data_IF_791165744364
#
_entry.id   IF_791165744364
#
_cell.length_a   1.000
_cell.length_b   1.000
_cell.length_c   1.000
_cell.angle_alpha   90.00
_cell.angle_beta   90.00
_cell.angle_gamma   90.00
#
_symmetry.space_group_name_H-M   'P 1'
#
loop_
_entity.id
_entity.type
_entity.pdbx_description
1 polymer ?
#
# COMPACT_ATOMS: atom_id res chain seq x y z
N UNK A 1 -5.16 -53.31 16.63
CA UNK A 1 -5.78 -51.94 15.76
C UNK A 1 -5.45 -52.26 14.64
N UNK A 2 -6.37 -51.81 13.80
CA UNK A 2 -5.73 -51.52 12.17
C UNK A 2 -5.95 -50.33 12.07
N UNK A 3 -5.20 -49.58 10.89
CA UNK A 3 -5.20 -48.35 10.68
C UNK A 3 -5.75 -48.14 9.41
N UNK A 4 -6.99 -47.10 9.18
CA UNK A 4 -7.30 -47.27 7.85
C UNK A 4 -6.51 -46.10 6.83
N UNK A 5 -6.50 -46.92 5.72
CA UNK A 5 -6.55 -46.33 4.54
C UNK A 5 -6.78 -45.31 3.73
N UNK A 6 -6.13 -44.70 3.14
CA UNK A 6 -6.49 -43.07 2.71
C UNK A 6 -6.97 -43.31 1.38
N UNK A 7 -7.65 -42.79 0.44
CA UNK A 7 -8.03 -42.69 -0.42
C UNK A 7 -7.14 -42.08 -1.70
N UNK A 8 -6.73 -42.76 -2.89
CA UNK A 8 -6.46 -42.24 -4.28
C UNK A 8 -7.38 -41.67 -5.27
N UNK A 9 -6.91 -39.95 -5.08
CA UNK A 9 -7.62 -38.95 -6.04
C UNK A 9 -6.94 -39.91 -7.57
N UNK A 10 -8.17 -39.96 -8.81
CA UNK A 10 -7.48 -39.95 -10.10
C UNK A 10 -7.09 -39.40 -10.94
N UNK A 11 -6.19 -39.35 -11.88
CA UNK A 11 -5.48 -38.51 -12.35
C UNK A 11 -6.30 -38.35 -13.85
N UNK A 12 -6.55 -36.87 -13.91
CA UNK A 12 -7.49 -36.62 -15.65
C UNK A 12 -6.98 -36.18 -16.53
N UNK A 13 -6.35 -36.91 -17.33
CA UNK A 13 -6.20 -36.98 -19.08
C UNK A 13 -7.25 -36.43 -19.76
N UNK A 14 -6.48 -35.89 -20.83
CA UNK A 14 -7.31 -35.64 -22.16
C UNK A 14 -8.31 -34.34 -22.33
N UNK A 15 -8.14 -33.84 -23.01
CA UNK A 15 -8.54 -33.57 -24.37
C UNK A 15 -8.02 -32.62 -25.48
N UNK A 16 -7.45 -33.30 -26.60
CA UNK A 16 -7.12 -32.56 -27.61
C UNK A 16 -8.58 -31.86 -28.34
N UNK A 17 -8.12 -30.70 -28.67
CA UNK A 17 -9.26 -30.36 -30.30
C UNK A 17 -8.63 -29.80 -30.97
N UNK A 18 -8.59 -30.15 -32.33
CA UNK A 18 -7.97 -29.70 -33.39
C UNK A 18 -9.06 -28.34 -34.46
N UNK A 19 -8.21 -27.32 -34.86
CA UNK A 19 -8.95 -26.45 -35.80
C UNK A 19 -8.44 -27.11 -37.16
N UNK A 20 -9.18 -27.06 -37.86
CA UNK A 20 -9.13 -27.75 -39.24
C UNK A 20 -8.95 -26.33 -39.64
N UNK A 21 -7.08 -26.70 -40.62
CA UNK A 21 -6.56 -25.38 -41.56
C UNK A 21 -7.10 -25.88 -42.89
N UNK A 22 -8.64 -25.03 -43.34
CA UNK A 22 -9.32 -25.49 -44.66
C UNK A 22 -8.17 -24.84 -46.03
N UNK A 23 -7.57 -25.52 -47.01
CA UNK A 23 -7.08 -24.56 -48.03
C UNK A 23 -8.22 -24.88 -48.91
N UNK A 24 -7.82 -23.36 -49.44
CA UNK A 24 -8.57 -22.74 -50.78
C UNK A 24 -7.55 -21.78 -51.51
N UNK A 25 -6.99 -22.28 -52.34
CA UNK A 25 -6.21 -21.22 -53.31
C UNK A 25 -6.91 -20.82 -54.51
N UNK A 26 -8.15 -20.07 -54.48
CA UNK A 26 -8.48 -19.82 -55.67
C UNK A 26 -7.42 -18.78 -56.64
N UNK A 27 -6.46 -19.46 -57.67
CA UNK A 27 -5.81 -18.78 -58.68
C UNK A 27 -6.27 -17.69 -59.09
N UNK A 28 -5.96 -16.56 -58.55
CA UNK A 28 -6.23 -15.40 -59.30
C UNK A 28 -5.32 -15.45 -60.53
N UNK A 29 -5.74 -14.66 -61.53
CA UNK A 29 -4.79 -14.50 -62.57
C UNK A 29 -3.70 -13.59 -62.66
N UNK A 30 -2.28 -13.65 -62.16
CA UNK A 30 -1.29 -12.82 -62.63
C UNK A 30 -1.36 -12.06 -64.17
N UNK A 31 -2.06 -11.12 -63.96
CA UNK A 31 -2.20 -9.58 -65.05
C UNK A 31 -0.37 -9.68 -64.60
N UNK A 32 0.27 -9.27 -65.60
CA UNK A 32 1.43 -9.04 -65.72
C UNK A 32 1.80 -7.91 -65.24
N UNK A 33 1.65 -6.97 -63.85
CA UNK A 33 1.72 -5.72 -64.00
C UNK A 33 2.99 -5.24 -64.28
N UNK A 34 3.27 -4.31 -65.10
CA UNK A 34 4.47 -3.92 -65.84
C UNK A 34 5.52 -3.27 -64.12
N UNK A 35 6.59 -3.37 -64.49
CA UNK A 35 7.62 -2.89 -63.35
C UNK A 35 7.14 -1.66 -63.11
N UNK A 36 7.20 -0.74 -63.96
CA UNK A 36 6.49 0.63 -63.72
C UNK A 36 5.41 0.94 -62.99
N UNK A 37 4.50 0.02 -63.01
CA UNK A 37 2.92 0.38 -61.71
C UNK A 37 3.49 -0.37 -60.93
N UNK A 38 3.82 -1.51 -60.40
CA UNK A 38 4.27 -2.29 -59.45
C UNK A 38 5.40 -1.15 -58.37
N UNK A 39 6.33 -0.35 -59.05
CA UNK A 39 7.44 0.91 -58.33
C UNK A 39 5.88 2.12 -57.92
N UNK A 40 5.06 2.50 -59.04
CA UNK A 40 3.92 3.05 -59.01
C UNK A 40 3.07 2.61 -56.95
N UNK A 41 2.68 1.39 -57.62
CA UNK A 41 1.62 1.23 -56.59
C UNK A 41 2.86 1.19 -55.16
N UNK A 42 4.23 0.61 -55.02
CA UNK A 42 4.85 0.91 -53.71
C UNK A 42 5.18 2.17 -53.36
N UNK A 43 5.47 2.74 -54.04
CA UNK A 43 5.96 4.41 -53.75
C UNK A 43 4.10 5.30 -53.33
N UNK A 44 3.08 4.19 -53.65
CA UNK A 44 2.18 5.14 -52.98
C UNK A 44 1.50 4.52 -51.74
N UNK A 45 1.83 3.11 -51.80
CA UNK A 45 1.53 2.33 -50.72
C UNK A 45 2.47 3.24 -48.92
N UNK A 46 4.29 3.04 -49.52
CA UNK A 46 4.95 3.90 -48.43
C UNK A 46 4.47 5.66 -48.34
N UNK A 47 4.20 5.96 -49.33
CA UNK A 47 3.42 7.04 -48.72
C UNK A 47 2.14 7.26 -47.79
N UNK A 48 1.39 6.75 -48.28
CA UNK A 48 0.12 6.15 -47.36
C UNK A 48 0.43 5.88 -45.72
N UNK A 49 1.41 4.68 -45.92
CA UNK A 49 2.15 4.06 -44.49
C UNK A 49 2.78 5.58 -43.54
N UNK A 50 3.58 6.19 -44.19
CA UNK A 50 4.30 7.51 -43.83
C UNK A 50 2.82 8.18 -43.10
N UNK A 51 2.20 8.94 -44.25
CA UNK A 51 0.82 9.76 -43.66
C UNK A 51 0.18 8.91 -42.15
N UNK A 52 0.31 7.90 -42.15
CA UNK A 52 -0.96 7.06 -40.99
C UNK A 52 -0.10 7.05 -39.73
N UNK A 53 1.40 6.64 -39.56
CA UNK A 53 2.31 6.93 -38.83
C UNK A 53 2.55 8.29 -37.70
N UNK A 54 2.57 9.56 -38.77
CA UNK A 54 3.00 10.74 -38.91
C UNK A 54 1.64 11.20 -37.63
N UNK A 55 0.17 10.82 -38.16
CA UNK A 55 -1.14 10.77 -37.64
C UNK A 55 -1.44 10.31 -36.06
N UNK A 56 -0.20 9.27 -35.97
CA UNK A 56 -0.22 8.68 -34.59
C UNK A 56 0.75 8.84 -33.52
N UNK A 57 1.89 9.26 -33.70
CA UNK A 57 2.52 10.45 -33.26
C UNK A 57 2.51 11.28 -32.73
N UNK A 58 1.30 12.05 -33.52
CA UNK A 58 1.08 13.65 -32.73
C UNK A 58 -0.38 13.37 -32.02
N UNK A 59 -1.01 12.20 -32.42
CA UNK A 59 -2.14 11.76 -31.16
C UNK A 59 -1.34 11.40 -29.97
N UNK A 60 -0.29 10.91 -29.95
CA UNK A 60 0.24 10.19 -28.34
C UNK A 60 1.05 11.39 -27.79
N UNK A 61 1.50 12.14 -28.77
CA UNK A 61 2.13 13.70 -28.05
C UNK A 61 1.36 14.36 -27.55
N UNK A 62 -0.30 14.51 -28.40
CA UNK A 62 -1.32 15.25 -27.47
C UNK A 62 -1.73 14.63 -25.92
N UNK A 63 -1.60 13.65 -26.00
CA UNK A 63 -2.68 12.92 -24.77
C UNK A 63 -1.36 12.57 -23.49
N UNK A 64 0.07 12.52 -23.91
CA UNK A 64 1.11 12.90 -23.62
C UNK A 64 1.20 13.78 -22.74
N UNK A 65 1.08 15.40 -23.62
CA UNK A 65 0.73 16.50 -23.13
C UNK A 65 0.00 16.80 -22.35
N UNK A 66 -1.54 16.49 -22.49
CA UNK A 66 -2.81 16.45 -21.67
C UNK A 66 -2.72 15.64 -20.38
N UNK A 67 -2.19 14.42 -20.43
CA UNK A 67 -1.61 13.98 -19.03
C UNK A 67 -0.67 14.56 -18.11
N UNK A 68 0.58 15.25 -19.36
CA UNK A 68 1.45 15.88 -18.30
C UNK A 68 0.79 17.14 -17.39
N UNK A 69 -0.25 18.24 -18.34
CA UNK A 69 -1.24 18.66 -17.62
C UNK A 69 -1.62 18.69 -16.97
N UNK A 70 -2.52 17.57 -16.87
CA UNK A 70 -3.64 16.82 -16.32
C UNK A 70 -2.84 17.04 -14.63
N UNK A 71 -1.80 16.41 -14.48
CA UNK A 71 -0.43 16.23 -13.72
C UNK A 71 -0.50 17.48 -12.83
N UNK A 72 0.14 18.79 -14.03
CA UNK A 72 -0.02 20.05 -13.15
C UNK A 72 -1.25 21.06 -12.44
N UNK A 73 -2.24 20.60 -13.28
CA UNK A 73 -3.45 21.50 -12.94
C UNK A 73 -4.28 20.56 -11.49
N UNK A 74 -3.78 19.04 -11.64
CA UNK A 74 -4.71 18.38 -10.61
C UNK A 74 -4.23 17.66 -9.62
N UNK A 75 -2.31 17.22 -9.84
CA UNK A 75 -1.45 16.98 -9.00
C UNK A 75 -1.54 17.90 -8.27
N UNK A 76 -1.59 17.52 -6.75
CA UNK A 76 -1.68 19.20 -5.37
C UNK A 76 0.16 19.32 -5.91
N UNK A 77 -0.26 21.04 -6.30
CA UNK A 77 0.48 21.83 -6.03
C UNK A 77 0.87 22.52 -5.04
N UNK A 78 1.08 21.56 -3.75
CA UNK A 78 1.55 22.10 -2.51
C UNK A 78 2.70 23.36 -2.91
N UNK A 79 1.83 24.44 -2.24
CA UNK A 79 3.00 25.56 -2.14
C UNK A 79 3.91 25.44 -1.19
N UNK A 80 5.44 24.74 -2.14
CA UNK A 80 5.96 24.22 -1.16
C UNK A 80 7.25 25.47 -0.95
N UNK A 81 6.92 26.49 -1.47
CA UNK A 81 8.01 27.82 -1.30
C UNK A 81 8.03 28.13 0.32
N UNK A 82 7.03 27.75 1.34
CA UNK A 82 6.90 27.67 2.40
C UNK A 82 7.73 27.52 3.09
N UNK A 83 8.66 26.38 2.95
CA UNK A 83 8.98 25.62 3.79
C UNK A 83 10.46 25.64 4.15
N UNK A 84 11.13 27.29 4.74
CA UNK A 84 11.81 27.60 5.43
C UNK A 84 11.97 26.89 6.68
N UNK A 85 11.19 25.85 6.83
CA UNK A 85 11.54 25.40 8.63
C UNK A 85 10.82 23.99 8.42
N UNK A 86 12.20 23.17 9.43
CA UNK A 86 12.22 21.94 9.91
C UNK A 86 11.25 21.21 10.34
N UNK A 87 9.82 20.39 9.73
CA UNK A 87 9.01 20.52 10.08
C UNK A 87 8.78 19.04 9.33
N UNK A 88 8.69 18.14 10.35
CA UNK A 88 8.00 16.69 10.11
C UNK A 88 7.17 16.93 9.08
N UNK A 89 7.37 15.56 8.14
CA UNK A 89 5.79 15.62 7.59
C UNK A 89 4.59 14.95 8.32
N UNK A 90 3.57 15.85 8.18
CA UNK A 90 2.22 15.70 8.95
C UNK A 90 1.35 15.57 7.88
N UNK A 91 0.27 14.77 8.03
CA UNK A 91 -1.04 15.45 7.29
C UNK A 91 -1.55 17.09 7.88
N UNK A 92 -2.14 17.74 6.81
CA UNK A 92 -2.50 19.19 7.02
C UNK A 92 -3.28 19.21 8.55
N UNK A 93 -4.13 18.71 8.74
CA UNK A 93 -4.65 18.62 9.42
C UNK A 93 -3.97 18.16 11.00
N UNK A 94 -2.81 17.52 11.18
CA UNK A 94 -2.39 16.99 12.42
C UNK A 94 -1.02 17.91 13.09
N UNK A 95 -1.28 17.74 14.64
CA UNK A 95 -0.06 17.94 15.37
C UNK A 95 0.59 17.12 15.98
N UNK A 96 1.47 17.12 16.59
CA UNK A 96 2.60 16.05 16.79
C UNK A 96 2.65 16.77 18.68
N UNK A 97 2.36 16.01 19.55
CA UNK A 97 2.41 16.36 20.75
C UNK A 97 3.85 15.99 21.32
N UNK A 98 3.69 14.90 21.43
CA UNK A 98 5.27 14.26 21.68
C UNK A 98 5.81 13.27 21.05
N UNK A 99 7.31 13.30 21.27
CA UNK A 99 7.82 11.77 20.68
C UNK A 99 8.49 11.19 21.35
N UNK A 100 8.66 9.33 21.42
CA UNK A 100 8.75 8.69 22.52
C UNK A 100 10.44 8.68 22.27
N UNK A 101 11.07 8.28 23.22
CA UNK A 101 12.68 7.77 22.85
C UNK A 101 12.68 6.21 22.27
N UNK A 102 13.67 6.18 21.61
CA UNK A 102 14.18 5.00 21.36
C UNK A 102 14.69 3.98 22.20
N UNK A 103 14.83 3.09 22.42
CA UNK A 103 15.32 1.99 23.13
C UNK A 103 15.92 1.38 22.50
N UNK A 104 17.58 0.63 22.47
CA UNK A 104 18.28 0.25 21.27
C UNK A 104 17.83 -0.88 22.11
N UNK A 105 17.84 -2.45 21.24
CA UNK A 105 17.60 -3.44 21.12
C UNK A 105 18.36 -4.49 20.12
N UNK A 106 18.82 -5.94 20.99
CA UNK A 106 19.51 -6.64 20.03
C UNK A 106 18.87 -6.70 18.91
N UNK A 107 19.69 -6.77 17.67
CA UNK A 107 19.25 -7.16 15.84
C UNK A 107 19.02 -8.54 16.22
N UNK A 108 17.83 -9.30 15.62
CA UNK A 108 17.83 -10.73 15.28
C UNK A 108 18.61 -10.56 13.61
N UNK A 109 18.67 -9.76 12.86
CA UNK A 109 18.81 -9.76 11.50
C UNK A 109 19.73 -8.91 10.95
N UNK A 110 20.52 -10.20 9.96
CA UNK A 110 22.06 -9.79 9.36
C UNK A 110 22.06 -8.82 8.31
N UNK A 111 20.74 -8.05 7.93
CA UNK A 111 21.20 -6.76 7.02
C UNK A 111 20.71 -6.03 7.50
N UNK A 112 20.04 -5.68 9.27
CA UNK A 112 19.99 -4.59 9.88
C UNK A 112 20.37 -4.68 11.13
N UNK A 113 21.72 -4.80 11.70
CA UNK A 113 22.37 -4.76 13.07
C UNK A 113 22.26 -4.41 14.27
N UNK A 114 21.47 -3.61 13.86
CA UNK A 114 20.92 -2.41 14.95
C UNK A 114 19.50 -2.57 14.89
N UNK A 115 18.63 -2.81 15.67
CA UNK A 115 17.47 -2.34 16.04
C UNK A 115 17.21 -1.46 17.76
N UNK A 116 16.17 -0.58 17.67
CA UNK A 116 15.51 0.05 18.74
C UNK A 116 13.84 -0.44 18.52
N UNK A 117 13.38 0.38 19.92
CA UNK A 117 11.84 0.13 20.31
C UNK A 117 11.47 1.62 20.71
N UNK A 118 9.54 1.70 20.17
CA UNK A 118 9.54 2.79 21.20
C UNK A 118 8.08 1.93 21.99
N UNK A 119 7.46 2.39 22.44
CA UNK A 119 6.07 2.20 22.68
C UNK A 119 5.64 3.69 23.09
N UNK A 120 3.70 3.44 22.81
CA UNK A 120 3.09 4.47 22.80
C UNK A 120 1.65 4.20 23.01
N UNK A 121 1.14 4.59 23.79
CA UNK A 121 -0.06 4.30 24.74
C UNK A 121 -1.20 5.38 23.58
N UNK A 122 -2.54 4.81 23.15
CA UNK A 122 -3.78 5.85 22.79
C UNK A 122 -4.97 5.58 23.90
N UNK A 123 -5.96 6.74 23.96
CA UNK A 123 -6.59 5.80 24.83
C UNK A 123 -7.45 5.70 23.93
N UNK A 124 -8.61 4.40 24.67
CA UNK A 124 -9.65 3.93 23.53
C UNK A 124 -10.54 4.69 23.29
N UNK A 125 -11.43 5.25 24.26
CA UNK A 125 -12.71 6.14 23.86
C UNK A 125 -11.89 7.51 23.76
N UNK A 126 -11.03 7.60 22.79
CA UNK A 126 -11.10 8.57 21.43
C UNK A 126 -12.04 8.57 20.43
N UNK A 127 -12.58 9.87 20.38
CA UNK A 127 -13.36 9.68 18.92
C UNK A 127 -12.76 9.20 17.33
N UNK A 128 -11.23 8.95 17.14
CA UNK A 128 -10.79 8.44 16.06
C UNK A 128 -9.37 8.13 16.58
N UNK A 129 -8.64 6.37 16.50
CA UNK A 129 -7.95 6.23 16.74
C UNK A 129 -7.13 6.46 15.27
N UNK A 130 -5.84 7.21 15.15
CA UNK A 130 -4.98 6.80 13.81
C UNK A 130 -3.48 6.34 13.95
N UNK A 131 -2.87 5.66 12.75
CA UNK A 131 -1.53 4.93 12.71
C UNK A 131 -1.58 5.97 11.11
N UNK A 132 -0.40 6.56 10.99
CA UNK A 132 0.42 7.60 9.99
C UNK A 132 1.50 7.28 9.95
N UNK A 133 2.15 6.69 8.59
CA UNK A 133 4.26 6.73 8.41
C UNK A 133 3.84 7.43 7.15
N UNK A 134 4.92 8.52 7.21
CA UNK A 134 5.52 9.54 6.46
C UNK A 134 6.65 10.07 6.46
N UNK A 135 7.72 9.63 5.26
CA UNK A 135 8.86 10.21 4.75
C UNK A 135 9.40 11.05 3.96
N UNK A 136 10.17 12.17 4.39
CA UNK A 136 10.67 13.34 4.06
C UNK A 136 12.05 13.09 3.41
N UNK A 137 12.26 12.01 3.10
CA UNK A 137 13.87 11.69 2.81
C UNK A 137 14.09 11.86 1.24
N UNK A 138 14.28 13.28 0.81
CA UNK A 138 14.28 13.17 -0.41
C UNK A 138 15.75 13.10 -1.21
N UNK A 139 15.65 12.23 -2.31
CA UNK A 139 16.88 11.65 -2.94
C UNK A 139 17.52 12.45 -3.94
N UNK A 140 18.71 12.77 -4.12
CA UNK A 140 19.23 13.60 -5.21
C UNK A 140 18.86 13.90 -6.34
N UNK A 141 18.39 12.06 -7.01
CA UNK A 141 17.65 11.61 -7.97
C UNK A 141 16.03 11.65 -7.98
N UNK A 142 15.65 11.89 -7.11
CA UNK A 142 14.19 11.89 -7.03
C UNK A 142 13.50 10.99 -6.25
N UNK A 143 14.02 9.43 -6.08
CA UNK A 143 13.45 9.05 -5.67
C UNK A 143 13.21 8.84 -4.07
N UNK A 144 12.36 8.58 -3.45
CA UNK A 144 11.64 9.29 -2.03
C UNK A 144 12.00 7.85 -1.14
N UNK A 145 12.66 7.82 -0.04
CA UNK A 145 12.41 6.54 0.45
C UNK A 145 11.52 6.54 1.24
N UNK A 146 10.85 5.80 1.14
CA UNK A 146 9.30 5.32 2.10
C UNK A 146 9.56 4.87 3.08
N UNK A 147 9.24 5.31 4.16
CA UNK A 147 8.97 4.44 5.28
C UNK A 147 8.31 3.22 4.97
N UNK A 148 9.04 2.08 5.07
CA UNK A 148 8.77 0.57 4.86
C UNK A 148 8.37 -0.33 5.86
N UNK A 149 7.63 -1.19 6.06
CA UNK A 149 7.71 -2.25 7.11
C UNK A 149 6.37 -3.24 7.34
N UNK A 150 5.95 -3.44 8.09
CA UNK A 150 4.53 -4.38 8.62
C UNK A 150 3.85 -3.84 10.02
N UNK A 151 2.53 -3.66 9.67
CA UNK A 151 2.08 -3.64 11.01
C UNK A 151 1.01 -4.50 11.16
N UNK A 152 1.45 -5.43 12.37
CA UNK A 152 0.53 -6.53 13.05
C UNK A 152 -0.87 -5.73 13.96
N UNK A 153 -2.23 -6.12 13.75
CA UNK A 153 -2.80 -5.54 14.76
C UNK A 153 -3.26 -6.94 15.13
N UNK A 154 -3.27 -7.31 16.75
CA UNK A 154 -3.54 -8.14 17.91
C UNK A 154 -4.41 -7.51 18.72
N UNK A 155 -4.64 -8.48 19.71
CA UNK A 155 -5.85 -8.32 21.59
C UNK A 155 -4.84 -9.13 22.35
N UNK A 156 -4.84 -8.19 23.13
CA UNK A 156 -4.07 -8.74 24.70
C UNK A 156 -5.12 -9.48 25.58
N UNK A 157 -4.81 -10.13 26.22
CA UNK A 157 -5.51 -11.14 27.09
C UNK A 157 -6.08 -10.13 28.24
N UNK A 158 -5.74 -9.12 28.80
CA UNK A 158 -6.22 -8.22 29.78
C UNK A 158 -6.95 -7.15 29.30
N UNK A 159 -7.92 -6.60 30.04
CA UNK A 159 -9.07 -5.84 29.84
C UNK A 159 -8.21 -4.48 30.12
N UNK A 160 -8.82 -3.51 29.63
CA UNK A 160 -7.98 -2.15 29.62
C UNK A 160 -8.76 -0.90 28.84
N UNK A 161 -8.28 -0.01 29.02
CA UNK A 161 -8.56 1.53 28.43
C UNK A 161 -7.52 2.06 27.05
N UNK A 162 -6.49 1.28 27.04
CA UNK A 162 -5.86 1.55 25.95
C UNK A 162 -5.42 1.42 25.12
N UNK A 163 -4.91 1.44 23.79
CA UNK A 163 -4.47 0.53 23.10
C UNK A 163 -2.92 0.98 22.83
N UNK A 164 -2.36 -0.02 22.83
CA UNK A 164 -0.75 -0.04 22.57
C UNK A 164 -0.44 -0.06 21.30
N UNK A 165 0.85 0.76 21.20
CA UNK A 165 1.48 0.83 19.87
C UNK A 165 3.00 0.33 20.01
N UNK A 166 3.14 -0.86 19.82
CA UNK A 166 4.92 -0.79 19.86
C UNK A 166 5.30 -0.91 18.51
N UNK A 167 6.55 -0.13 17.96
CA UNK A 167 7.57 0.14 17.06
C UNK A 167 8.33 -0.35 16.88
N UNK A 168 9.31 -1.20 16.72
CA UNK A 168 10.64 -1.89 15.84
C UNK A 168 11.00 -0.85 14.96
N UNK A 169 12.14 -0.39 15.14
CA UNK A 169 12.86 -0.14 14.10
C UNK A 169 14.09 -0.64 13.60
N UNK A 170 14.64 -1.55 12.44
CA UNK A 170 15.71 -2.52 12.08
C UNK A 170 16.77 -1.24 11.07
N UNK A 171 17.87 -1.15 11.52
CA UNK A 171 18.11 -0.25 10.61
C UNK A 171 20.16 -0.70 10.71
N UNK A 172 20.35 -0.09 9.77
CA UNK A 172 22.04 -0.55 9.09
C UNK A 172 23.19 -0.25 9.71
N UNK A 173 22.96 1.44 10.12
CA UNK A 173 23.63 2.26 10.81
C UNK A 173 23.22 3.11 11.95
N UNK A 174 24.25 3.20 13.26
CA UNK A 174 23.64 3.56 14.40
C UNK A 174 23.01 5.17 14.34
N UNK A 175 23.91 5.87 13.09
CA UNK A 175 23.39 7.27 12.66
C UNK A 175 21.67 7.56 11.88
N UNK A 176 21.60 6.35 11.61
CA UNK A 176 19.99 6.45 10.24
C UNK A 176 19.27 6.60 11.35
N UNK A 177 19.14 5.70 12.59
CA UNK A 177 17.91 5.87 13.87
C UNK A 177 17.48 7.48 14.41
N UNK A 178 18.75 8.29 14.11
CA UNK A 178 17.86 10.01 14.07
C UNK A 178 17.05 10.27 13.16
N UNK A 179 17.12 10.41 12.24
CA UNK A 179 16.18 9.95 11.22
C UNK A 179 14.76 9.89 11.53
N UNK A 180 14.85 8.86 12.30
CA UNK A 180 13.49 8.13 12.57
C UNK A 180 13.39 8.61 13.97
N UNK A 181 11.22 8.98 13.91
CA UNK A 181 10.60 9.36 15.52
C UNK A 181 9.40 8.71 15.24
N UNK A 182 9.05 7.96 16.65
CA UNK A 182 7.42 7.69 16.53
C UNK A 182 6.90 8.41 17.97
N UNK A 183 5.90 9.08 17.23
CA UNK A 183 5.41 10.23 18.04
C UNK A 183 3.79 10.27 18.03
N UNK A 184 3.05 10.82 19.51
CA UNK A 184 1.85 10.84 19.51
C UNK A 184 1.32 12.05 19.15
N UNK A 185 0.29 12.21 18.12
CA UNK A 185 -0.36 13.13 17.43
C UNK A 185 -1.63 13.46 17.54
N UNK A 186 -2.19 14.20 17.52
CA UNK A 186 -3.53 14.56 17.60
C UNK A 186 -4.21 15.50 16.67
N UNK A 187 -5.63 15.32 16.25
CA UNK A 187 -6.00 16.29 15.70
C UNK A 187 -6.29 17.70 16.13
N UNK A 188 -5.97 18.54 14.81
CA UNK A 188 -5.95 20.39 14.45
C UNK A 188 -7.21 20.22 14.20
N UNK A 189 -8.56 20.06 14.00
CA UNK A 189 -9.50 19.69 13.30
C UNK A 189 -10.53 19.32 13.90
N UNK A 190 -10.82 18.10 14.40
CA UNK A 190 -11.40 17.76 15.38
C UNK A 190 -10.96 16.94 16.80
N UNK A 191 -11.27 17.74 18.12
CA UNK A 191 -10.91 17.09 19.25
C UNK A 191 -11.46 15.88 19.52
N UNK A 192 -10.47 15.32 20.62
CA UNK A 192 -9.82 14.13 21.10
C UNK A 192 -10.09 12.92 19.92
N UNK A 193 -9.47 13.43 18.85
CA UNK A 193 -8.61 12.55 17.74
C UNK A 193 -7.29 12.20 18.16
N UNK A 194 -6.91 10.66 18.33
CA UNK A 194 -5.63 10.66 18.55
C UNK A 194 -4.56 9.77 18.02
N UNK A 195 -3.13 9.58 17.42
CA UNK A 195 -2.96 8.90 16.57
C UNK A 195 -1.37 8.75 16.93
N UNK A 196 -1.17 7.91 16.49
CA UNK A 196 0.74 7.86 16.21
C UNK A 196 1.17 8.07 15.07
N UNK A 197 2.35 8.71 14.58
CA UNK A 197 3.11 8.91 13.72
C UNK A 197 4.30 8.00 13.51
N UNK A 198 4.70 7.37 12.57
CA UNK A 198 6.03 6.79 12.31
C UNK A 198 6.51 7.55 11.01
N UNK A 199 7.55 8.79 11.78
CA UNK A 199 8.03 10.21 10.81
C UNK A 199 9.43 10.00 10.37
N UNK A 200 9.73 10.05 9.04
CA UNK A 200 11.13 9.91 8.55
C UNK A 200 11.34 11.34 8.41
N UNK A 201 12.88 11.85 8.70
CA UNK A 201 13.37 12.97 8.54
C UNK A 201 14.62 12.85 8.13
N UNK A 202 15.30 12.59 6.97
CA UNK A 202 16.81 12.88 6.78
C UNK A 202 17.02 14.37 5.97
N UNK A 203 18.27 14.85 6.14
CA UNK A 203 18.71 16.01 5.19
C UNK A 203 19.18 14.91 4.17
N UNK A 204 18.82 15.58 3.16
CA UNK A 204 19.40 15.36 1.38
C UNK A 204 20.87 15.21 1.68
N UNK A 205 21.42 13.98 1.50
CA UNK A 205 23.26 13.88 1.37
C UNK A 205 23.52 14.39 0.33
N UNK A 206 24.43 15.92 0.36
CA UNK A 206 24.88 16.67 -0.69
C UNK A 206 25.86 16.33 -1.88
N UNK A 207 26.19 14.88 -1.61
CA UNK A 207 27.01 14.42 -2.01
C UNK A 207 26.89 12.86 -3.00
N UNK A 208 25.07 12.68 -2.88
CA UNK A 208 24.66 11.54 -4.08
C UNK A 208 25.41 10.14 -3.71
N UNK A 209 26.08 9.81 -2.66
CA UNK A 209 26.54 8.75 -2.18
C UNK A 209 25.00 8.11 -1.69
N UNK A 210 25.42 6.91 -2.36
CA UNK A 210 24.19 5.42 -2.83
C UNK A 210 23.91 4.99 -2.19
N UNK A 211 24.15 5.29 -0.09
CA UNK A 211 23.67 4.99 0.89
C UNK A 211 22.39 5.09 1.36
N UNK A 212 21.45 4.82 0.69
CA UNK A 212 19.87 4.69 1.40
C UNK A 212 19.65 4.89 2.29
N UNK A 213 18.83 5.56 3.45
CA UNK A 213 18.70 5.01 4.58
C UNK A 213 17.96 3.65 4.55
N UNK A 214 18.23 2.57 5.05
CA UNK A 214 17.98 1.47 5.03
C UNK A 214 17.35 1.14 6.15
N UNK A 215 15.99 1.64 6.36
CA UNK A 215 15.29 1.14 7.48
C UNK A 215 14.09 0.40 7.58
N UNK A 216 13.85 -0.67 7.93
CA UNK A 216 12.60 -1.16 8.64
C UNK A 216 11.78 -1.18 9.62
N UNK A 217 10.33 -0.96 9.42
CA UNK A 217 9.59 -0.49 11.08
C UNK A 217 9.08 -1.76 11.01
N UNK A 218 8.69 -2.36 12.10
CA UNK A 218 7.48 -3.49 12.89
C UNK A 218 6.97 -2.58 13.61
N UNK A 219 5.43 -2.80 13.15
CA UNK A 219 4.58 -2.01 14.48
C UNK A 219 3.63 -3.06 15.03
N UNK A 220 3.43 -3.11 16.12
CA UNK A 220 2.01 -4.13 16.52
C UNK A 220 1.50 -2.86 17.32
N UNK A 221 0.26 -3.17 17.13
CA UNK A 221 -1.36 -2.21 17.55
C UNK A 221 -1.88 -3.61 17.93
N UNK A 222 -1.76 -3.35 20.18
CA UNK A 222 -2.49 -4.31 20.68
C UNK A 222 -3.69 -3.11 21.47
N UNK A 223 -4.69 -4.25 21.18
CA UNK A 223 -5.50 -3.64 21.51
C UNK A 223 -6.22 -4.42 22.95
N UNK A 224 -6.58 -3.89 23.86
CA UNK A 224 -7.38 -4.38 25.46
C UNK A 224 -8.32 -5.72 25.03
N UNK A 225 -8.49 -6.54 26.11
CA UNK A 225 -9.50 -7.28 25.79
C UNK A 225 -10.42 -6.70 25.95
N UNK A 226 -11.78 -7.19 25.71
CA UNK A 226 -13.50 -6.88 25.91
C UNK A 226 -13.90 -7.30 27.42
N UNK A 227 -13.98 -6.22 28.19
CA UNK A 227 -14.93 -6.71 29.29
C UNK A 227 -16.31 -7.28 29.18
N UNK A 228 -16.41 -8.31 30.35
CA UNK A 228 -17.57 -8.91 30.41
C UNK A 228 -18.37 -9.74 29.46
N UNK A 229 -17.55 -10.34 28.15
CA UNK A 229 -17.85 -11.34 27.47
C UNK A 229 -18.59 -9.94 26.11
N UNK A 230 -18.79 -8.72 26.04
CA UNK A 230 -19.35 -7.83 25.18
C UNK A 230 -18.17 -7.83 24.07
N UNK A 231 -18.22 -7.73 23.10
CA UNK A 231 -17.44 -6.76 22.17
C UNK A 231 -16.62 -5.79 22.26
N UNK A 232 -15.33 -5.87 22.01
CA UNK A 232 -14.61 -4.12 22.57
C UNK A 232 -15.40 -3.16 21.03
N UNK A 233 -15.83 -2.65 21.29
CA UNK A 233 -16.46 -1.29 20.39
C UNK A 233 -15.28 -0.38 20.61
N UNK A 234 -14.57 0.05 19.15
CA UNK A 234 -13.35 1.04 18.72
C UNK A 234 -14.61 1.88 17.58
N UNK A 235 -14.50 3.11 17.91
CA UNK A 235 -15.17 4.45 17.71
C UNK A 235 -14.88 4.35 16.08
N UNK A 236 -13.78 4.40 15.55
CA UNK A 236 -12.93 4.54 14.32
C UNK A 236 -11.20 4.52 14.89
N UNK A 237 -11.46 3.40 13.38
CA UNK A 237 -9.70 3.22 13.34
C UNK A 237 -9.68 3.44 12.14
N UNK A 238 -7.96 4.23 12.07
CA UNK A 238 -7.46 4.65 10.73
C UNK A 238 -6.24 4.70 10.22
N UNK A 239 -5.98 3.86 9.10
CA UNK A 239 -4.45 4.00 8.94
C UNK A 239 -3.82 4.66 7.69
N UNK A 240 -3.24 5.52 7.78
CA UNK A 240 -2.10 6.06 6.31
C UNK A 240 -1.23 5.58 6.50
N UNK A 241 -0.43 4.64 5.64
CA UNK A 241 0.76 4.03 5.53
C UNK A 241 0.95 4.06 4.35
N UNK A 242 2.66 4.48 3.91
CA UNK A 242 2.95 4.26 2.19
C UNK A 242 3.68 3.30 2.11
N UNK A 243 4.91 2.22 2.89
CA UNK A 243 5.03 0.83 2.03
C UNK A 243 5.19 -0.10 3.44
N UNK A 244 3.36 -0.30 3.65
CA UNK A 244 3.33 -1.17 4.68
C UNK A 244 2.56 -2.29 4.36
N UNK A 245 2.87 -3.74 4.99
CA UNK A 245 2.04 -4.87 4.94
C UNK A 245 1.15 -4.31 6.41
N UNK A 246 0.04 -4.84 6.65
CA UNK A 246 -1.11 -4.57 7.40
C UNK A 246 -1.40 -5.82 7.86
N UNK A 247 -1.39 -6.52 8.63
CA UNK A 247 -1.96 -8.19 9.14
C UNK A 247 -2.55 -7.97 10.18
N UNK A 248 -4.03 -8.84 10.26
CA UNK A 248 -4.91 -8.40 11.32
C UNK A 248 -4.57 -10.50 11.83
N UNK A 249 -3.80 -10.07 12.86
CA UNK A 249 -4.16 -11.65 13.97
C UNK A 249 -5.48 -12.55 14.05
N UNK A 250 -5.55 -13.42 14.55
CA UNK A 250 -7.03 -13.97 14.81
C UNK A 250 -7.21 -13.91 16.12
N UNK A 251 -6.82 -13.36 16.34
CA UNK A 251 -7.20 -13.28 18.08
C UNK A 251 -7.53 -11.34 18.23
N UNK A 252 -7.57 -11.32 16.70
CA UNK A 252 -8.72 -9.81 16.65
C UNK A 252 -10.12 -9.94 17.14
N UNK A 253 -10.76 -11.00 17.21
CA UNK A 253 -12.02 -11.68 17.50
C UNK A 253 -12.79 -10.91 18.39
N UNK A 254 -13.55 -10.21 18.53
CA UNK A 254 -14.43 -9.92 19.42
C UNK A 254 -13.83 -8.09 20.19
N UNK A 255 -13.42 -7.80 18.28
CA UNK A 255 -13.21 -6.07 18.42
C UNK A 255 -14.17 -5.61 17.42
N UNK A 256 -15.26 -4.47 17.76
CA UNK A 256 -16.11 -4.56 16.67
C UNK A 256 -15.63 -2.81 16.46
N UNK A 257 -15.48 -2.30 15.10
CA UNK A 257 -14.99 -1.24 14.84
C UNK A 257 -16.16 -0.37 14.17
N UNK A 258 -16.99 0.72 14.81
CA UNK A 258 -17.59 1.42 13.78
C UNK A 258 -17.30 1.61 12.47
N UNK A 259 -16.53 2.35 12.52
CA UNK A 259 -15.62 2.93 11.52
C UNK A 259 -14.09 2.00 11.35
N UNK A 260 -13.42 1.66 9.95
CA UNK A 260 -12.30 0.95 9.93
C UNK A 260 -12.05 1.14 8.58
N UNK A 261 -11.11 2.37 8.61
CA UNK A 261 -9.93 3.21 7.24
C UNK A 261 -8.76 2.38 6.81
N UNK A 262 -8.67 1.46 6.35
CA UNK A 262 -7.39 1.24 5.98
C UNK A 262 -6.45 1.52 4.74
N UNK A 263 -5.34 2.50 4.80
CA UNK A 263 -5.01 3.12 3.93
C UNK A 263 -3.12 2.16 3.94
N UNK A 264 -2.97 1.48 2.58
CA UNK A 264 -1.27 1.46 2.08
C UNK A 264 -0.78 1.91 0.54
N UNK A 265 -0.13 2.51 0.68
CA UNK A 265 0.33 2.44 -0.99
C UNK A 265 1.06 1.32 -1.77
N UNK A 266 1.72 1.01 -1.00
CA UNK A 266 2.57 -0.36 -1.41
C UNK A 266 2.33 -1.62 -0.82
N UNK A 267 1.55 -2.03 0.50
CA UNK A 267 1.32 -2.97 1.28
C UNK A 267 0.63 -3.45 1.18
N UNK A 268 0.45 -4.98 1.29
CA UNK A 268 -0.60 -5.74 1.25
C UNK A 268 -2.04 -5.67 2.33
N UNK A 269 -2.78 -5.46 2.36
CA UNK A 269 -3.70 -5.66 4.02
C UNK A 269 -4.34 -7.38 4.04
N UNK A 270 -3.91 -7.82 4.85
CA UNK A 270 -4.35 -9.49 4.82
C UNK A 270 -5.04 -9.58 6.60
N UNK A 271 -6.07 -10.14 6.80
CA UNK A 271 -6.79 -10.41 8.18
C UNK A 271 -7.94 -11.71 7.97
N UNK A 272 -8.10 -11.81 8.97
CA UNK A 272 -9.22 -13.08 9.19
C UNK A 272 -10.10 -12.01 10.31
N UNK A 273 -11.77 -12.42 10.39
CA UNK A 273 -12.25 -12.21 11.53
C UNK A 273 -12.66 -10.77 12.08
N UNK A 274 -12.42 -10.07 10.65
CA UNK A 274 -12.64 -8.16 10.73
C UNK A 274 -13.78 -8.23 11.10
N UNK A 275 -14.35 -7.54 11.89
CA UNK A 275 -15.63 -7.06 12.30
C UNK A 275 -15.91 -5.41 12.29
N UNK A 276 -16.76 -5.05 11.54
CA UNK A 276 -16.78 -3.16 11.27
C UNK A 276 -18.30 -2.67 10.63
N UNK A 277 -18.96 -1.64 11.14
CA UNK A 277 -19.99 -1.26 10.77
C UNK A 277 -19.88 -0.96 9.10
N UNK A 278 -18.46 0.17 9.40
CA UNK A 278 -18.36 0.65 7.62
C UNK A 278 -16.83 0.25 8.09
N UNK A 279 -16.49 -0.31 6.75
CA UNK A 279 -15.15 -0.69 6.39
C UNK A 279 -14.81 0.14 4.83
N UNK A 280 -13.66 0.28 5.04
CA UNK A 280 -13.26 1.12 4.20
C UNK A 280 -11.11 0.36 3.86
N UNK A 281 -11.13 0.22 2.82
CA UNK A 281 -9.88 -0.88 2.64
C UNK A 281 -9.13 -0.43 1.09
N UNK A 282 -8.16 0.46 1.36
CA UNK A 282 -7.46 0.76 -0.02
C UNK A 282 -6.13 0.71 0.19
N UNK A 283 -5.71 -0.08 -1.13
CA UNK A 283 -4.36 -0.11 -1.30
C UNK A 283 -4.16 0.32 -3.08
N UNK A 284 -2.60 0.85 -2.72
CA UNK A 284 -2.67 0.91 -4.57
C UNK A 284 -1.95 -0.19 -5.36
N UNK A 285 -0.72 -0.69 -4.82
CA UNK A 285 -0.06 -1.98 -5.05
C UNK A 285 -0.33 -3.19 -4.51
N UNK A 286 -1.05 -3.19 -3.34
CA UNK A 286 -1.08 -4.41 -2.45
C UNK A 286 -2.45 -5.33 -3.13
N UNK A 287 -2.33 -6.35 -2.51
CA UNK A 287 -3.48 -7.07 -2.05
C UNK A 287 -4.20 -7.06 -1.09
N UNK A 288 -5.31 -7.09 -1.21
CA UNK A 288 -6.25 -6.92 -0.13
C UNK A 288 -7.00 -8.59 -0.27
N UNK A 289 -5.98 -9.14 1.08
CA UNK A 289 -7.30 -10.40 1.97
C UNK A 289 -7.77 -10.47 3.32
N UNK A 290 -8.82 -10.66 3.39
CA UNK A 290 -9.84 -10.27 4.42
C UNK A 290 -10.92 -10.95 4.05
N UNK A 291 -10.78 -12.92 3.92
CA UNK A 291 -11.68 -13.57 3.59
C UNK A 291 -13.13 -13.74 4.50
N UNK A 292 -13.22 -13.34 5.88
CA UNK A 292 -13.97 -13.24 6.79
C UNK A 292 -14.19 -11.55 7.64
N UNK A 293 -14.30 -10.67 6.33
CA UNK A 293 -15.12 -9.29 6.67
C UNK A 293 -16.61 -9.34 6.91
N UNK A 294 -16.60 -9.10 8.57
CA UNK A 294 -18.17 -8.74 8.75
C UNK A 294 -18.56 -7.69 8.92
N UNK A 295 -19.27 -6.53 7.65
CA UNK A 295 -19.55 -5.31 7.63
C UNK A 295 -20.69 -4.99 7.44
N UNK A 296 -21.13 -4.18 7.29
CA UNK A 296 -22.83 -3.79 6.89
C UNK A 296 -22.50 -2.74 5.37
N UNK A 297 -21.45 -2.03 5.35
CA UNK A 297 -20.96 -1.38 4.45
C UNK A 297 -19.38 -1.47 3.96
N UNK A 298 -18.81 -2.65 3.03
CA UNK A 298 -17.37 -2.37 2.86
C UNK A 298 -17.11 -2.00 1.45
N UNK A 299 -15.70 -1.11 1.56
CA UNK A 299 -15.53 -0.52 -0.02
C UNK A 299 -14.58 -1.49 0.24
N UNK A 300 -13.90 -1.83 -0.48
CA UNK A 300 -12.30 -2.78 -0.89
C UNK A 300 -11.81 -2.61 -2.64
N UNK A 301 -10.98 -1.36 -2.33
CA UNK A 301 -10.24 -1.25 -3.66
C UNK A 301 -8.72 -1.42 -3.66
N UNK A 302 -7.83 -1.53 -4.77
CA UNK A 302 -6.79 -1.40 -5.06
C UNK A 302 -6.67 -1.41 -6.77
N UNK A 303 -5.30 -0.61 -7.06
CA UNK A 303 -5.33 0.00 -8.58
C UNK A 303 -4.71 -1.67 -9.55
N UNK A 304 -3.92 -2.48 -8.65
CA UNK A 304 -3.10 -3.38 -9.34
C UNK A 304 -2.94 -4.67 -8.65
N UNK A 305 -3.35 -4.79 -7.28
CA UNK A 305 -3.51 -5.78 -6.62
C UNK A 305 -5.06 -6.70 -6.58
N UNK A 306 -5.09 -8.04 -6.09
CA UNK A 306 -6.25 -8.85 -5.81
C UNK A 306 -6.83 -7.81 -4.71
N UNK A 307 -8.00 -8.40 -4.98
CA UNK A 307 -9.28 -8.49 -3.68
C UNK A 307 -9.76 -9.86 -3.41
N UNK A 308 -9.59 -9.86 -2.06
CA UNK A 308 -10.37 -10.98 -1.63
C UNK A 308 -11.05 -10.64 -0.36
N UNK A 309 -12.61 -10.61 -0.67
CA UNK A 309 -13.17 -10.45 1.15
C UNK A 309 -14.58 -10.59 0.16
N UNK A 310 -15.21 -11.19 1.20
CA UNK A 310 -17.08 -11.39 0.56
C UNK A 310 -17.26 -10.13 1.93
N UNK A 311 -18.12 -9.47 1.57
CA UNK A 311 -18.99 -8.58 2.72
C UNK A 311 -20.35 -9.62 2.88
N UNK A 312 -19.80 -10.56 4.15
CA UNK A 312 -21.10 -10.84 4.46
C UNK A 312 -22.16 -9.85 4.43
N UNK A 313 -23.46 -9.89 3.59
CA UNK A 313 -24.32 -9.15 3.80
C UNK A 313 -25.15 -10.00 5.53
N UNK A 314 -25.35 -9.88 6.20
CA UNK A 314 -26.23 -10.69 7.66
C UNK A 314 -27.39 -9.65 7.02
#
# INVERSE_FOLDING_TARGET
MSRPLLPQMPLSTNMDEKTAYTDDPQGLPMTQLSDAELERQLRKQKKAKCKRAGRALKRLGLLGLLYWAGTAVFGYAEDFSALKHHRLPLPADTKVETCASWTEEPSAAAAYPYSASASLELPLNSEALFLVSKSRIRHARGTSLFSAGSVNFTRSDLPGDVVTIDITAEYARKKDLKAAHACLLSSTVREDERGVGILLKGKQHPNGAKRDVQMRFKGLVTFPAPSDGADLAVNAFRTDLEAYAQNFDPSMRGIHFKTLNLQSALGPITGKDVIADEARVHTGFGDIDIPSLASTHADLTTTVGRVRGAPFGG
#
